data_IF_309591559438
#
_entry.id   IF_309591559438
#
_cell.length_a   1.000
_cell.length_b   1.000
_cell.length_c   1.000
_cell.angle_alpha   90.00
_cell.angle_beta   90.00
_cell.angle_gamma   90.00
#
_symmetry.space_group_name_H-M   'P 1'
#
loop_
_entity.id
_entity.type
_entity.pdbx_description
1 polymer ?
#
# COMPACT_ATOMS: atom_id res chain seq x y z
N UNK A 1 -15.68 -2.22 -8.80
CA UNK A 1 -15.01 -1.78 -9.71
C UNK A 1 -14.76 -0.26 -9.91
N UNK A 2 -14.79 0.70 -9.58
CA UNK A 2 -14.41 2.18 -9.68
C UNK A 2 -13.34 2.77 -8.88
N UNK A 3 -13.03 2.42 -7.75
CA UNK A 3 -11.87 3.34 -6.97
C UNK A 3 -10.32 3.12 -7.48
N UNK A 4 -10.39 1.89 -8.33
CA UNK A 4 -8.94 1.20 -9.05
C UNK A 4 -8.68 2.24 -10.10
N UNK A 5 -9.64 2.80 -10.72
CA UNK A 5 -8.95 3.18 -12.03
C UNK A 5 -8.72 4.76 -11.73
N UNK A 6 -8.85 5.33 -10.42
CA UNK A 6 -8.56 6.72 -10.60
C UNK A 6 -7.38 6.99 -10.15
N UNK A 7 -6.86 6.10 -9.44
CA UNK A 7 -5.30 6.07 -9.03
C UNK A 7 -4.31 6.01 -10.20
N UNK A 8 -4.50 5.45 -11.64
CA UNK A 8 -4.24 5.23 -12.59
C UNK A 8 -3.90 5.95 -13.51
N UNK A 9 -4.27 7.71 -13.77
CA UNK A 9 -4.33 8.23 -14.98
C UNK A 9 -3.19 8.85 -15.06
N UNK A 10 -2.23 7.89 -16.47
CA UNK A 10 -0.90 7.99 -16.74
C UNK A 10 -1.26 9.01 -17.73
N UNK A 11 -0.67 10.33 -17.78
CA UNK A 11 -0.38 11.35 -18.85
C UNK A 11 0.20 10.73 -19.69
N UNK A 12 -0.54 10.25 -20.97
CA UNK A 12 -0.23 10.37 -22.37
C UNK A 12 0.24 11.50 -22.85
N UNK A 13 1.98 12.26 -22.98
CA UNK A 13 2.25 12.66 -24.16
C UNK A 13 2.09 12.56 -25.15
N UNK A 14 1.38 13.81 -26.01
CA UNK A 14 1.24 13.28 -27.54
C UNK A 14 2.19 12.58 -28.60
N UNK A 15 2.06 11.34 -29.06
CA UNK A 15 3.14 10.66 -29.81
C UNK A 15 3.29 11.43 -30.84
N UNK A 16 4.42 12.13 -30.85
CA UNK A 16 5.66 12.39 -32.54
C UNK A 16 5.64 10.75 -33.13
N UNK A 17 5.42 10.83 -34.10
CA UNK A 17 5.80 9.76 -35.33
C UNK A 17 7.25 9.78 -35.47
N UNK A 18 8.02 9.49 -34.90
CA UNK A 18 9.37 9.01 -35.44
C UNK A 18 9.52 8.42 -36.39
N UNK A 19 10.48 8.80 -37.33
CA UNK A 19 10.71 8.47 -38.86
C UNK A 19 10.94 6.60 -38.49
N UNK A 20 11.17 6.33 -40.13
CA UNK A 20 11.53 4.64 -39.61
C UNK A 20 13.27 4.43 -39.83
N UNK A 21 13.97 5.76 -39.84
CA UNK A 21 15.15 6.04 -39.65
C UNK A 21 15.90 6.02 -38.22
N UNK A 22 15.27 6.87 -37.17
CA UNK A 22 15.03 7.19 -36.11
C UNK A 22 14.59 5.35 -35.19
N UNK A 23 13.40 4.77 -35.66
CA UNK A 23 12.93 3.80 -35.42
C UNK A 23 14.41 2.73 -35.37
N UNK A 24 14.99 3.11 -36.71
CA UNK A 24 16.40 2.22 -36.95
C UNK A 24 17.66 1.96 -36.06
N UNK A 25 17.36 3.59 -35.64
CA UNK A 25 18.86 3.94 -35.37
C UNK A 25 18.65 3.79 -33.14
N UNK A 26 17.44 3.77 -33.26
CA UNK A 26 16.95 3.52 -31.69
C UNK A 26 17.16 2.19 -31.43
N UNK A 27 17.07 0.92 -32.38
CA UNK A 27 17.04 -0.39 -32.56
C UNK A 27 18.77 -1.00 -32.75
N UNK A 28 19.15 -0.26 -33.05
CA UNK A 28 21.01 -0.41 -33.49
C UNK A 28 21.37 -0.26 -32.04
N UNK A 29 20.66 0.86 -31.55
CA UNK A 29 21.32 1.91 -30.22
C UNK A 29 20.78 0.75 -28.89
N UNK A 30 19.67 0.00 -28.66
CA UNK A 30 19.18 -0.42 -28.07
C UNK A 30 20.37 -1.87 -28.23
N UNK A 31 20.67 -2.75 -29.28
CA UNK A 31 21.48 -3.70 -29.56
C UNK A 31 22.44 -3.52 -28.97
N UNK A 32 23.10 -2.57 -29.48
CA UNK A 32 24.63 -2.42 -29.03
C UNK A 32 24.52 -1.90 -27.45
N UNK A 33 23.31 -1.71 -26.67
CA UNK A 33 23.76 -1.37 -25.45
C UNK A 33 23.43 -2.68 -24.72
N UNK A 34 22.20 -3.55 -25.51
CA UNK A 34 22.45 -5.32 -25.25
C UNK A 34 23.61 -5.98 -24.85
N UNK A 35 24.28 -5.12 -25.23
CA UNK A 35 26.02 -6.52 -25.64
C UNK A 35 26.83 -6.10 -24.29
N UNK A 36 26.96 -4.93 -23.98
CA UNK A 36 27.46 -4.87 -22.37
C UNK A 36 27.32 -5.75 -21.38
N UNK A 37 27.38 -6.98 -21.17
CA UNK A 37 27.10 -7.96 -19.69
C UNK A 37 26.65 -6.85 -18.87
N UNK A 38 25.50 -7.09 -18.32
CA UNK A 38 24.89 -6.71 -16.95
C UNK A 38 25.61 -7.12 -15.90
N UNK A 39 26.13 -6.28 -15.15
CA UNK A 39 26.82 -6.74 -13.64
C UNK A 39 25.69 -7.70 -13.07
N UNK A 40 25.78 -8.77 -12.58
CA UNK A 40 24.99 -9.80 -11.64
C UNK A 40 24.25 -8.87 -10.27
N UNK A 41 22.89 -8.52 -10.64
CA UNK A 41 22.56 -8.24 -8.99
C UNK A 41 23.47 -8.23 -7.77
N UNK A 42 23.54 -9.45 -7.37
CA UNK A 42 24.23 -9.39 -6.57
C UNK A 42 26.14 -8.99 -5.94
N UNK A 43 26.26 -8.38 -7.62
CA UNK A 43 27.50 -7.66 -7.40
C UNK A 43 27.23 -6.11 -7.60
N UNK A 44 26.20 -5.87 -7.74
CA UNK A 44 26.27 -4.30 -7.76
C UNK A 44 26.04 -3.32 -6.53
N UNK A 45 26.42 -2.20 -6.37
CA UNK A 45 25.76 -1.39 -5.44
C UNK A 45 24.74 -0.89 -5.12
N UNK A 46 24.17 -0.55 -3.83
CA UNK A 46 22.71 0.09 -3.77
C UNK A 46 22.27 0.76 -4.52
N UNK A 47 23.26 2.23 -5.27
CA UNK A 47 23.09 2.95 -6.24
C UNK A 47 22.68 2.37 -7.48
N UNK A 48 23.97 1.23 -7.91
CA UNK A 48 23.73 0.24 -8.99
C UNK A 48 22.27 -0.13 -9.09
N UNK A 49 21.91 -1.05 -7.93
CA UNK A 49 20.41 -1.43 -7.97
C UNK A 49 19.96 -0.64 -8.30
N UNK A 50 19.56 0.46 -7.64
CA UNK A 50 18.17 1.31 -7.70
C UNK A 50 18.18 2.22 -8.98
N UNK A 51 19.22 1.89 -9.91
CA UNK A 51 19.45 2.50 -10.78
C UNK A 51 18.86 1.73 -11.91
N UNK A 52 19.75 0.57 -11.72
CA UNK A 52 19.10 -0.86 -12.87
C UNK A 52 17.50 -0.92 -12.34
N UNK A 53 17.12 -0.95 -10.76
CA UNK A 53 15.37 -1.00 -10.77
C UNK A 53 14.10 -0.23 -11.71
N UNK A 54 15.15 0.83 -11.83
CA UNK A 54 14.46 2.15 -12.55
C UNK A 54 14.16 1.68 -13.88
N UNK A 55 15.62 0.92 -14.36
CA UNK A 55 15.18 0.82 -15.71
C UNK A 55 14.04 -0.03 -15.90
N UNK A 56 14.40 -1.13 -14.94
CA UNK A 56 13.33 -2.69 -14.65
C UNK A 56 11.65 -2.08 -15.03
N UNK A 57 11.32 -0.79 -14.23
CA UNK A 57 10.05 -0.71 -14.13
C UNK A 57 9.63 0.01 -15.59
N UNK A 58 10.27 0.26 -16.34
CA UNK A 58 10.27 1.07 -18.05
C UNK A 58 10.24 -0.18 -18.72
N UNK A 59 10.90 -1.21 -18.37
CA UNK A 59 10.80 -2.84 -19.50
C UNK A 59 9.62 -3.06 -19.63
N UNK A 60 9.01 -2.93 -21.53
CA UNK A 60 7.74 -3.47 -21.67
C UNK A 60 8.20 -4.88 -21.65
N UNK A 61 8.43 -5.83 -22.07
CA UNK A 61 9.14 -7.55 -22.09
C UNK A 61 8.58 -7.63 -20.62
N UNK A 62 7.48 -7.85 -20.09
CA UNK A 62 6.82 -8.34 -18.90
C UNK A 62 7.75 -9.79 -18.49
N UNK A 63 7.63 -10.60 -19.24
CA UNK A 63 8.41 -12.28 -18.24
C UNK A 63 9.83 -11.62 -18.51
N UNK A 64 10.49 -11.00 -18.83
CA UNK A 64 11.88 -11.18 -18.36
C UNK A 64 11.96 -9.72 -17.65
N UNK A 65 10.95 -8.73 -17.14
CA UNK A 65 11.14 -8.07 -16.30
C UNK A 65 10.62 -8.48 -15.05
N UNK A 66 9.79 -9.28 -14.94
CA UNK A 66 9.68 -10.14 -13.63
C UNK A 66 10.39 -11.34 -13.43
N UNK A 67 11.19 -11.74 -13.89
CA UNK A 67 12.38 -12.69 -14.20
C UNK A 67 13.90 -11.54 -13.29
N UNK A 68 14.03 -10.83 -14.05
CA UNK A 68 15.28 -9.58 -13.42
C UNK A 68 14.37 -8.43 -12.27
N UNK A 69 13.43 -8.65 -11.93
CA UNK A 69 13.24 -7.73 -10.58
C UNK A 69 13.11 -9.30 -9.35
N UNK A 70 12.71 -10.11 -9.94
CA UNK A 70 13.63 -11.75 -9.09
C UNK A 70 14.52 -11.57 -8.48
N UNK A 71 15.73 -11.64 -9.29
CA UNK A 71 16.84 -11.43 -9.33
C UNK A 71 17.37 -10.32 -8.52
N UNK A 72 16.98 -8.82 -8.72
CA UNK A 72 17.02 -7.82 -7.62
C UNK A 72 16.49 -8.06 -6.41
N UNK A 73 15.65 -8.45 -6.11
CA UNK A 73 14.71 -9.02 -5.14
C UNK A 73 15.82 -9.58 -4.60
N UNK A 74 16.20 -11.11 -4.83
CA UNK A 74 16.93 -11.82 -3.88
C UNK A 74 18.32 -11.36 -3.78
N UNK A 75 18.84 -10.28 -4.41
CA UNK A 75 19.98 -9.98 -3.89
C UNK A 75 19.69 -9.03 -2.57
N UNK A 76 18.69 -8.44 -2.15
CA UNK A 76 17.95 -7.62 -1.41
C UNK A 76 17.50 -6.37 -1.70
N UNK A 77 17.51 -6.42 -2.45
CA UNK A 77 16.85 -5.22 -3.29
C UNK A 77 15.14 -5.29 -3.16
N UNK A 78 14.78 -5.28 -1.53
CA UNK A 78 13.58 -5.58 -1.22
C UNK A 78 11.98 -4.95 -1.63
N UNK A 79 12.25 -3.66 -2.23
CA UNK A 79 11.49 -2.66 -3.29
C UNK A 79 11.06 -3.58 -4.71
N UNK A 80 11.88 -4.76 -4.93
CA UNK A 80 11.80 -5.45 -6.52
C UNK A 80 10.15 -6.03 -6.17
N UNK A 81 9.87 -6.40 -5.04
CA UNK A 81 9.22 -7.57 -4.77
C UNK A 81 7.65 -7.08 -4.72
N UNK A 82 7.26 -5.52 -4.27
CA UNK A 82 6.73 -4.59 -4.31
C UNK A 82 6.42 -4.24 -6.02
N UNK A 83 7.44 -4.19 -6.81
CA UNK A 83 7.11 -4.17 -8.05
C UNK A 83 6.86 -5.28 -9.28
N UNK A 84 6.87 -6.87 -8.54
CA UNK A 84 6.73 -7.87 -9.38
C UNK A 84 4.86 -7.72 -8.85
N UNK A 85 4.59 -7.11 -7.48
CA UNK A 85 3.24 -7.12 -7.10
C UNK A 85 2.47 -6.66 -8.29
N UNK A 86 2.87 -5.45 -8.34
CA UNK A 86 2.16 -4.30 -9.49
C UNK A 86 2.52 -4.66 -10.84
N UNK A 87 3.84 -5.37 -11.56
CA UNK A 87 3.86 -5.95 -12.91
C UNK A 87 2.61 -7.27 -12.80
N UNK A 88 2.40 -8.03 -11.56
CA UNK A 88 1.33 -9.17 -11.52
C UNK A 88 0.10 -8.49 -12.05
N UNK A 89 -0.53 -7.43 -11.53
CA UNK A 89 -1.82 -6.91 -11.29
C UNK A 89 -1.65 -6.26 -12.69
N UNK A 90 -0.83 -5.24 -13.33
CA UNK A 90 -0.54 -5.02 -14.45
C UNK A 90 -0.97 -5.86 -15.66
N UNK A 91 -0.71 -7.27 -15.77
CA UNK A 91 -0.68 -8.24 -16.34
C UNK A 91 -1.64 -8.51 -16.56
N UNK A 92 -2.71 -8.76 -15.70
CA UNK A 92 -3.94 -9.36 -15.39
C UNK A 92 -5.14 -8.08 -16.10
N UNK A 93 -4.65 -7.36 -15.54
CA UNK A 93 -5.72 -6.19 -15.96
C UNK A 93 -5.63 -6.17 -18.11
N UNK A 94 -4.30 -6.37 -18.56
CA UNK A 94 -4.20 -5.87 -19.39
C UNK A 94 -4.42 -7.37 -20.32
N UNK A 95 -4.71 -8.81 -19.89
CA UNK A 95 -4.87 -9.82 -20.58
C UNK A 95 -6.61 -10.21 -20.20
N UNK A 96 -6.73 -9.36 -19.38
CA UNK A 96 -8.24 -10.04 -18.43
C UNK A 96 -8.49 -11.26 -17.86
N UNK A 97 -7.25 -11.31 -17.20
CA UNK A 97 -7.24 -12.65 -16.63
C UNK A 97 -6.95 -12.42 -14.90
N UNK A 98 -7.31 -13.65 -14.23
CA UNK A 98 -7.05 -13.33 -12.74
C UNK A 98 -5.52 -13.20 -12.44
N UNK A 99 -5.11 -12.36 -11.69
CA UNK A 99 -3.17 -12.29 -11.01
C UNK A 99 -3.14 -13.50 -10.49
N UNK A 100 -1.86 -14.00 -10.69
CA UNK A 100 -1.26 -15.45 -9.57
C UNK A 100 -1.29 -15.04 -8.43
N UNK A 101 -2.58 -15.32 -7.86
CA UNK A 101 -2.38 -15.48 -5.95
C UNK A 101 -1.33 -15.81 -5.68
N UNK A 102 -1.18 -17.09 -5.72
CA UNK A 102 -0.05 -18.09 -4.80
C UNK A 102 1.38 -16.75 -5.35
N UNK A 103 1.65 -16.54 -6.50
CA UNK A 103 3.03 -15.87 -6.28
C UNK A 103 2.61 -14.05 -6.16
N UNK A 104 1.53 -13.67 -6.18
CA UNK A 104 1.25 -12.26 -5.26
C UNK A 104 1.33 -12.21 -4.01
N UNK A 105 0.94 -13.56 -3.43
CA UNK A 105 1.38 -13.80 -1.87
C UNK A 105 2.49 -13.87 -1.30
N UNK A 106 3.16 -14.52 -2.42
CA UNK A 106 4.73 -14.48 -2.14
C UNK A 106 5.41 -13.53 -2.00
N UNK A 107 5.32 -12.82 -2.81
CA UNK A 107 5.76 -11.30 -2.88
C UNK A 107 5.54 -10.72 -1.88
N UNK A 108 4.38 -10.32 -1.52
CA UNK A 108 3.95 -9.50 -0.62
C UNK A 108 4.21 -10.11 0.72
N UNK A 109 4.38 -11.19 1.31
CA UNK A 109 5.24 -11.83 2.48
C UNK A 109 6.67 -11.58 2.26
N UNK A 110 7.44 -11.80 1.07
CA UNK A 110 8.75 -11.28 0.84
C UNK A 110 8.99 -9.89 1.63
N UNK A 111 7.94 -8.97 0.88
CA UNK A 111 8.27 -7.30 1.19
C UNK A 111 8.01 -7.32 2.90
N UNK A 112 6.63 -8.05 3.33
CA UNK A 112 6.54 -7.62 4.66
C UNK A 112 7.48 -8.11 5.56
N UNK A 113 8.17 -9.59 5.69
CA UNK A 113 9.27 -10.00 6.22
C UNK A 113 10.51 -9.20 6.11
N UNK A 114 10.51 -8.25 4.84
CA UNK A 114 11.38 -7.36 4.73
C UNK A 114 11.63 -6.11 5.53
N UNK A 115 10.35 -5.87 5.94
CA UNK A 115 9.81 -5.02 6.97
C UNK A 115 9.08 -3.22 5.90
N UNK A 116 8.80 -4.20 4.52
CA UNK A 116 7.89 -2.41 3.92
C UNK A 116 6.61 -2.92 4.26
N UNK A 117 5.98 -1.61 5.23
CA UNK A 117 4.48 -1.62 5.30
C UNK A 117 3.52 -1.54 4.09
N UNK A 118 4.31 -2.14 2.86
CA UNK A 118 3.15 -1.89 1.12
C UNK A 118 3.15 -3.89 1.10
N UNK A 119 3.95 -4.49 1.72
CA UNK A 119 3.78 -5.83 1.92
C UNK A 119 2.60 -6.24 3.03
N UNK A 120 2.92 -5.67 4.04
CA UNK A 120 1.08 -6.13 4.69
C UNK A 120 0.08 -5.65 4.18
N UNK A 121 0.35 -4.41 3.42
CA UNK A 121 -1.15 -3.61 2.56
C UNK A 121 -1.21 -4.38 1.97
N UNK A 122 -0.50 -5.40 1.14
CA UNK A 122 -1.14 -6.08 -0.23
C UNK A 122 -1.78 -7.60 0.82
N UNK A 123 -0.68 -7.98 1.39
CA UNK A 123 -1.79 -9.41 2.15
C UNK A 123 -2.77 -8.95 2.64
N UNK A 124 -3.25 -8.06 3.48
CA UNK A 124 -4.55 -7.43 3.76
C UNK A 124 -5.55 -7.44 2.98
N UNK A 125 -4.87 -7.58 1.87
CA UNK A 125 -6.32 -6.74 -0.07
C UNK A 125 -6.21 -8.52 -0.21
N UNK A 126 -5.27 -9.44 -0.43
CA UNK A 126 -5.00 -10.40 -0.64
C UNK A 126 -6.48 -11.46 0.37
N UNK A 127 -6.26 -11.29 1.70
CA UNK A 127 -7.03 -11.79 2.54
C UNK A 127 -8.18 -11.04 2.88
N UNK A 128 -9.01 -9.91 2.07
CA UNK A 128 -9.76 -9.35 2.15
C UNK A 128 -10.89 -9.53 0.89
N UNK A 129 -10.12 -10.45 -0.09
CA UNK A 129 -10.54 -10.54 -1.43
C UNK A 129 -11.46 -11.87 -1.62
N UNK A 130 -12.50 -12.30 -2.17
CA UNK A 130 -12.78 -13.31 -2.44
C UNK A 130 -12.19 -13.66 -3.87
N UNK A 131 -11.68 -12.59 -4.63
CA UNK A 131 -11.30 -13.23 -5.97
C UNK A 131 -10.04 -14.39 -5.48
N UNK A 132 -9.39 -14.03 -4.67
CA UNK A 132 -7.55 -14.72 -4.36
C UNK A 132 -8.09 -16.04 -3.69
N UNK A 133 -8.74 -16.35 -3.05
CA UNK A 133 -9.07 -17.20 -2.26
C UNK A 133 -10.21 -17.62 -0.99
N UNK A 134 -10.45 -18.12 -0.11
CA UNK A 134 -11.08 -18.20 1.20
C UNK A 134 -10.94 -16.66 1.38
N UNK A 135 -12.32 -16.05 2.17
CA UNK A 135 -12.51 -15.07 2.46
C UNK A 135 -12.06 -14.49 3.80
N UNK A 136 -10.56 -14.02 4.32
CA UNK A 136 -10.49 -13.88 5.76
C UNK A 136 -10.31 -12.60 6.31
N UNK A 137 -11.41 -11.82 6.63
CA UNK A 137 -11.55 -10.76 6.79
C UNK A 137 -10.64 -10.18 8.37
N UNK A 138 -10.58 -11.40 9.13
CA UNK A 138 -10.03 -11.30 10.54
C UNK A 138 -7.85 -10.91 10.16
N UNK A 139 -7.66 -12.15 9.01
CA UNK A 139 -6.44 -11.56 8.69
C UNK A 139 -6.27 -10.46 7.73
N UNK A 140 -7.20 -9.99 7.19
CA UNK A 140 -6.95 -8.81 6.32
C UNK A 140 -6.70 -7.36 7.40
N UNK A 141 -7.98 -7.83 8.31
CA UNK A 141 -7.54 -6.69 9.90
C UNK A 141 -6.42 -5.99 10.25
N UNK A 142 -5.98 -7.46 10.66
CA UNK A 142 -4.39 -7.74 11.29
C UNK A 142 -3.13 -7.25 10.25
N UNK A 143 -2.99 -7.41 9.20
CA UNK A 143 -2.30 -7.25 7.91
C UNK A 143 -2.05 -5.55 7.87
N UNK A 144 -3.52 -5.26 7.56
CA UNK A 144 -3.51 -3.86 7.93
C UNK A 144 -3.31 -3.11 8.83
N UNK A 145 -3.60 -3.62 9.75
CA UNK A 145 -3.13 -3.03 11.33
C UNK A 145 -0.94 -2.88 11.57
N UNK A 146 -0.98 -3.77 11.03
CA UNK A 146 0.61 -4.15 10.86
C UNK A 146 1.65 -3.29 9.85
N UNK A 147 0.85 -2.66 8.76
CA UNK A 147 1.44 -2.15 7.67
C UNK A 147 0.85 -0.88 8.33
N UNK A 148 -0.14 -0.52 9.24
CA UNK A 148 -0.13 1.47 9.65
C UNK A 148 1.16 0.97 10.68
N UNK A 149 1.51 0.43 11.47
CA UNK A 149 2.28 0.24 12.00
C UNK A 149 3.73 0.94 11.51
N UNK A 150 3.92 0.43 10.28
CA UNK A 150 4.51 0.63 9.49
C UNK A 150 4.67 1.91 8.73
N UNK A 151 3.55 2.20 9.23
CA UNK A 151 3.15 4.11 8.28
C UNK A 151 2.35 3.96 6.69
N UNK A 152 1.60 2.99 6.56
CA UNK A 152 1.16 2.88 5.53
C UNK A 152 -0.34 3.87 6.04
N UNK A 153 -0.53 4.75 5.12
CA UNK A 153 -2.30 5.55 6.15
C UNK A 153 -2.83 4.61 4.86
N UNK A 154 -2.87 4.18 3.06
CA UNK A 154 -3.32 3.33 2.39
C UNK A 154 -4.09 1.98 3.44
N UNK A 155 -3.65 1.79 4.01
CA UNK A 155 -3.70 0.51 4.81
C UNK A 155 -4.82 0.86 5.91
N UNK A 156 -4.58 2.14 6.64
CA UNK A 156 -5.12 2.84 7.50
C UNK A 156 -6.79 2.59 6.93
N UNK A 157 -7.03 3.47 5.53
CA UNK A 157 -8.54 3.77 4.48
C UNK A 157 -8.85 2.12 4.62
N UNK A 158 -7.75 1.16 3.87
CA UNK A 158 -8.95 -0.03 3.56
C UNK A 158 -9.08 -0.87 5.05
N UNK A 159 -8.70 -0.57 6.05
CA UNK A 159 -9.02 -1.12 7.35
C UNK A 159 -10.54 -0.05 7.92
N UNK A 160 -10.51 1.38 7.59
CA UNK A 160 -11.82 1.96 7.70
C UNK A 160 -12.61 1.61 7.06
N UNK A 161 -12.56 1.22 5.75
CA UNK A 161 -13.85 0.20 4.87
C UNK A 161 -14.54 -0.83 4.91
N UNK A 162 -13.40 -1.65 5.97
CA UNK A 162 -13.92 -2.69 6.99
C UNK A 162 -14.68 -2.41 7.81
N UNK A 163 -14.05 -1.36 8.76
CA UNK A 163 -14.97 -0.77 10.01
C UNK A 163 -15.78 -0.27 9.43
N UNK A 164 -16.34 0.51 8.48
CA UNK A 164 -17.51 0.93 8.34
C UNK A 164 -18.64 -0.33 7.23
N UNK A 165 -18.13 -1.17 7.14
CA UNK A 165 -18.43 -1.90 6.32
C UNK A 165 -19.92 -2.05 6.81
N UNK A 166 -20.54 -2.28 6.17
CA UNK A 166 -22.32 -2.50 6.63
C UNK A 166 -22.96 -3.90 5.55
N UNK A 167 -23.53 -4.86 5.77
CA UNK A 167 -24.15 -5.70 5.32
C UNK A 167 -25.53 -5.79 4.87
N UNK A 168 -26.15 -5.76 3.69
CA UNK A 168 -27.36 -5.45 2.82
C UNK A 168 -27.66 -7.02 2.20
N UNK A 169 -27.95 -7.52 3.04
CA UNK A 169 -28.59 -9.21 2.30
C UNK A 169 -29.73 -9.38 2.07
N UNK A 170 -30.19 -9.35 0.29
CA UNK A 170 -31.90 -9.11 -0.07
C UNK A 170 -32.83 -10.05 0.68
N UNK A 171 -32.04 -11.35 1.31
CA UNK A 171 -33.10 -12.24 2.01
C UNK A 171 -33.21 -12.07 3.26
N UNK A 172 -32.28 -11.18 3.95
CA UNK A 172 -32.59 -10.75 5.15
C UNK A 172 -33.34 -9.94 5.70
N UNK A 173 -34.12 -9.49 7.00
CA UNK A 173 -34.29 -8.57 7.10
C UNK A 173 -33.42 -7.42 7.91
N UNK A 174 -34.41 -6.25 7.81
CA UNK A 174 -33.39 -4.81 8.14
C UNK A 174 -32.78 -5.42 10.11
N UNK A 175 -33.37 -6.08 10.87
CA UNK A 175 -32.29 -6.96 11.74
C UNK A 175 -31.37 -7.56 11.85
N UNK A 176 -31.70 -8.59 11.26
CA UNK A 176 -30.93 -9.92 10.60
C UNK A 176 -29.67 -9.02 9.75
N UNK A 177 -29.58 -7.68 9.35
CA UNK A 177 -28.67 -7.05 8.60
C UNK A 177 -27.67 -6.55 9.27
N UNK A 178 -28.34 -5.88 10.30
CA UNK A 178 -27.82 -5.22 11.74
C UNK A 178 -26.92 -6.27 12.41
N UNK A 179 -27.76 -7.34 13.14
CA UNK A 179 -26.91 -8.36 13.74
C UNK A 179 -25.60 -8.78 12.96
N UNK A 180 -26.10 -9.04 11.70
CA UNK A 180 -24.49 -9.45 10.88
C UNK A 180 -23.72 -8.59 10.61
N UNK A 181 -24.16 -6.94 10.45
CA UNK A 181 -23.04 -5.93 10.41
C UNK A 181 -22.33 -6.12 12.11
N UNK A 182 -22.80 -5.89 12.75
CA UNK A 182 -22.55 -5.94 14.57
C UNK A 182 -21.45 -7.09 14.42
N UNK A 183 -21.97 -8.04 14.48
CA UNK A 183 -20.70 -9.62 14.23
C UNK A 183 -19.68 -9.29 13.46
N UNK A 184 -19.93 -8.86 12.62
CA UNK A 184 -18.71 -8.73 11.51
C UNK A 184 -17.72 -7.04 12.27
N UNK A 185 -18.12 -6.51 12.65
CA UNK A 185 -17.70 -5.35 13.60
C UNK A 185 -16.84 -6.06 14.84
N UNK A 186 -17.92 -6.87 15.56
CA UNK A 186 -16.77 -7.22 16.62
C UNK A 186 -15.52 -8.09 16.34
N UNK A 187 -15.61 -8.80 15.40
CA UNK A 187 -14.95 -10.37 14.67
C UNK A 187 -13.71 -9.18 14.58
N UNK A 188 -13.83 -8.16 13.94
CA UNK A 188 -12.50 -7.59 13.44
C UNK A 188 -12.12 -6.88 14.41
N UNK A 189 -12.65 -6.35 15.56
CA UNK A 189 -12.33 -6.08 17.10
C UNK A 189 -11.63 -6.62 17.85
N UNK A 190 -12.03 -8.14 17.80
CA UNK A 190 -11.26 -9.25 18.43
C UNK A 190 -10.15 -9.38 18.05
N UNK A 191 -9.92 -9.43 16.14
CA UNK A 191 -8.53 -10.22 15.31
C UNK A 191 -7.86 -8.87 15.90
N UNK A 192 -8.46 -7.12 16.12
CA UNK A 192 -6.74 -6.48 16.23
C UNK A 192 -6.53 -6.08 17.93
N UNK A 193 -7.54 -6.59 18.36
CA UNK A 193 -7.32 -6.41 20.20
C UNK A 193 -5.91 -6.79 20.99
N UNK A 194 -5.20 -8.10 20.25
CA UNK A 194 -4.22 -8.47 20.67
C UNK A 194 -2.71 -7.49 20.31
N UNK A 195 -3.26 -6.69 19.19
CA UNK A 195 -1.60 -6.11 18.61
C UNK A 195 -2.46 -4.44 19.18
N UNK A 196 -3.36 -4.28 19.08
CA UNK A 196 -3.89 -2.95 20.26
C UNK A 196 -3.16 -3.07 21.51
N UNK A 197 -3.35 -4.17 22.35
CA UNK A 197 -2.68 -4.08 23.92
C UNK A 197 -1.22 -4.14 23.70
N UNK A 198 -0.40 -4.96 22.44
CA UNK A 198 0.78 -4.90 22.18
C UNK A 198 1.19 -3.54 22.23
N UNK A 199 0.51 -2.41 21.63
CA UNK A 199 1.14 -1.42 21.08
C UNK A 199 0.74 -0.23 22.16
N UNK A 200 -0.02 -0.55 22.96
CA UNK A 200 -0.52 0.40 23.88
C UNK A 200 0.82 0.42 25.06
N UNK A 201 1.65 -0.63 25.63
CA UNK A 201 2.45 -0.36 26.04
C UNK A 201 3.69 0.28 25.68
N UNK A 202 4.12 0.56 24.25
CA UNK A 202 4.93 0.67 23.71
C UNK A 202 4.95 2.62 23.43
N UNK A 203 5.75 3.37 23.58
CA UNK A 203 6.50 4.72 23.21
C UNK A 203 6.87 4.92 21.76
N UNK A 204 7.18 3.37 21.36
CA UNK A 204 8.31 3.97 20.00
C UNK A 204 7.54 4.23 18.85
N UNK A 205 7.92 4.61 17.46
CA UNK A 205 7.64 5.21 16.30
C UNK A 205 5.82 4.38 16.03
N UNK A 206 6.60 2.89 16.12
CA UNK A 206 5.17 2.27 15.46
C UNK A 206 3.99 1.92 16.67
N UNK A 207 4.06 2.40 17.49
CA UNK A 207 2.50 2.59 18.43
C UNK A 207 2.32 4.12 18.34
N UNK A 208 3.28 4.77 18.39
CA UNK A 208 2.74 6.08 18.00
C UNK A 208 2.34 6.83 16.47
N UNK A 209 2.62 5.98 15.58
CA UNK A 209 2.23 6.26 14.02
C UNK A 209 0.95 5.37 14.12
N UNK A 210 0.78 3.68 14.61
CA UNK A 210 -0.66 3.00 14.51
C UNK A 210 -1.89 4.09 15.06
N UNK A 211 -1.53 4.54 16.32
CA UNK A 211 -2.29 5.45 17.44
C UNK A 211 -2.41 6.60 16.94
N UNK A 212 -1.85 6.89 16.05
CA UNK A 212 -2.36 9.03 15.42
C UNK A 212 -3.12 8.55 14.24
N UNK A 213 -2.96 7.31 13.50
CA UNK A 213 -4.22 7.14 12.74
C UNK A 213 -5.16 6.46 13.18
N UNK A 214 -5.07 5.43 14.02
CA UNK A 214 -6.26 5.18 14.65
C UNK A 214 -7.41 5.74 14.78
N UNK A 215 -6.83 7.30 15.72
CA UNK A 215 -7.64 7.97 16.14
C UNK A 215 -8.23 9.33 15.38
N UNK A 216 -7.41 9.22 14.36
CA UNK A 216 -7.34 10.38 12.98
C UNK A 216 -8.73 9.43 12.04
N UNK A 217 -8.85 8.24 11.77
CA UNK A 217 -10.17 7.85 11.08
C UNK A 217 -10.85 7.17 11.97
N UNK A 218 -10.78 7.28 13.50
CA UNK A 218 -11.79 6.63 14.19
C UNK A 218 -11.87 4.84 14.03
N UNK A 219 -10.93 4.87 13.63
CA UNK A 219 -10.46 3.10 13.99
C UNK A 219 -10.73 2.59 15.34
N UNK A 220 -11.33 1.20 16.02
CA UNK A 220 -10.96 1.00 17.39
C UNK A 220 -11.52 1.65 17.82
N UNK A 221 -11.50 2.87 17.95
CA UNK A 221 -11.14 4.13 18.98
C UNK A 221 -12.26 5.34 18.63
N UNK A 222 -13.08 5.82 19.13
CA UNK A 222 -13.52 6.89 18.94
C UNK A 222 -12.62 8.20 18.28
N UNK A 223 -12.86 8.83 17.12
CA UNK A 223 -12.49 9.56 16.59
C UNK A 223 -12.40 10.78 17.39
N UNK A 224 -10.65 11.19 17.16
CA UNK A 224 -10.65 12.09 18.09
C UNK A 224 -9.15 13.04 16.95
N UNK A 225 -9.48 13.75 16.72
CA UNK A 225 -8.14 14.70 16.27
C UNK A 225 -7.27 15.43 17.37
N UNK A 226 -7.60 16.03 17.95
CA UNK A 226 -6.58 16.09 19.35
C UNK A 226 -5.67 15.17 19.52
N UNK A 227 -6.37 13.74 19.93
CA UNK A 227 -5.49 12.71 20.05
C UNK A 227 -4.67 12.76 19.23
N UNK A 228 -4.92 12.23 17.76
CA UNK A 228 -4.26 12.19 16.23
C UNK A 228 -2.90 13.25 15.95
N UNK A 229 -3.52 14.71 16.71
CA UNK A 229 -2.29 15.62 16.83
C UNK A 229 -1.38 15.30 17.54
N UNK A 230 -1.71 14.77 18.93
CA UNK A 230 -0.55 14.97 19.97
C UNK A 230 0.16 13.81 19.33
N UNK A 231 -0.25 12.35 18.61
CA UNK A 231 0.48 11.52 18.75
C UNK A 231 1.69 12.04 17.12
N UNK A 232 0.85 12.55 16.09
CA UNK A 232 1.52 13.06 14.98
C UNK A 232 2.91 14.43 15.14
N UNK A 233 2.72 14.90 16.20
CA UNK A 233 3.66 15.76 17.17
C UNK A 233 4.68 14.92 17.58
N UNK A 234 4.52 14.25 18.36
CA UNK A 234 5.67 13.43 18.85
C UNK A 234 6.53 12.46 17.68
N UNK A 235 5.58 12.34 16.91
CA UNK A 235 6.39 11.56 15.81
C UNK A 235 7.21 12.40 14.48
N UNK A 236 6.49 13.05 14.46
CA UNK A 236 7.25 14.58 13.97
C UNK A 236 8.75 14.82 14.12
N UNK A 237 8.55 14.71 15.70
CA UNK A 237 9.40 15.51 16.55
C UNK A 237 10.81 13.94 16.43
N UNK A 238 9.83 12.94 15.69
CA UNK A 238 11.38 11.88 15.66
C UNK A 238 11.19 11.92 14.00
N UNK A 239 11.19 13.19 13.48
CA UNK A 239 11.10 12.70 11.96
C UNK A 239 10.44 12.25 10.53
N UNK A 240 9.09 12.09 11.27
CA UNK A 240 8.30 11.02 10.28
C UNK A 240 8.05 11.63 9.02
N UNK A 241 8.17 11.30 7.93
CA UNK A 241 8.05 12.09 6.88
C UNK A 241 5.94 12.29 6.97
N UNK A 242 5.47 10.99 7.62
CA UNK A 242 4.08 10.50 7.39
C UNK A 242 3.51 11.62 8.54
N UNK A 243 4.23 11.89 9.99
CA UNK A 243 3.66 13.08 10.65
C UNK A 243 3.45 14.45 10.15
N UNK A 244 4.58 14.75 9.42
CA UNK A 244 4.85 16.25 9.00
C UNK A 244 3.42 16.22 7.67
N UNK A 245 3.10 15.12 6.98
CA UNK A 245 2.14 15.34 6.11
C UNK A 245 0.77 15.31 6.43
N UNK A 246 0.79 14.33 7.92
CA UNK A 246 -0.55 14.64 8.30
C UNK A 246 -1.07 15.88 9.19
N UNK A 247 0.27 16.32 9.48
CA UNK A 247 0.14 17.90 10.15
C UNK A 247 0.02 18.75 9.51
N UNK A 248 0.01 18.71 8.25
CA UNK A 248 -0.26 19.60 6.95
C UNK A 248 -1.59 19.75 6.41
N UNK A 249 -2.47 18.35 7.14
CA UNK A 249 -3.88 18.18 6.84
C UNK A 249 -4.30 19.46 7.06
N UNK A 250 -5.41 20.01 6.55
CA UNK A 250 -6.28 21.26 7.24
C UNK A 250 -7.18 21.14 8.25
N UNK A 251 -7.76 19.73 8.43
CA UNK A 251 -8.26 19.40 9.23
C UNK A 251 -7.46 19.85 10.83
N UNK A 252 -6.42 19.90 11.20
CA UNK A 252 -5.39 20.29 11.82
C UNK A 252 -5.66 21.98 11.99
N UNK A 253 -5.46 22.71 10.96
CA UNK A 253 -5.70 23.96 11.16
C UNK A 253 -6.67 24.40 12.06
N UNK A 254 -6.20 25.02 13.52
CA UNK A 254 -6.96 25.43 14.46
C UNK A 254 -8.18 26.38 13.85
N UNK A 255 -9.41 26.52 14.04
CA UNK A 255 -10.56 27.64 13.37
C UNK A 255 -10.19 28.94 14.22
N UNK A 256 -9.10 29.63 14.32
CA UNK A 256 -7.92 30.76 15.46
C UNK A 256 -9.51 32.12 14.58
N UNK A 257 -10.36 31.80 14.29
CA UNK A 257 -10.93 32.57 13.31
C UNK A 257 -12.20 33.68 13.66
N UNK A 258 -12.20 33.03 15.02
CA UNK A 258 -13.69 33.29 16.04
C UNK A 258 -13.56 34.14 16.99
N UNK A 259 -12.24 34.70 17.15
CA UNK A 259 -12.28 35.52 18.93
C UNK A 259 -11.94 37.03 17.87
N UNK A 260 -12.40 37.91 17.30
CA UNK A 260 -12.19 39.61 17.03
C UNK A 260 -14.10 39.79 16.42
N UNK A 261 -14.67 39.94 17.34
CA UNK A 261 -15.77 41.18 16.84
C UNK A 261 -16.87 40.77 17.59
N UNK A 262 -16.37 41.59 19.04
CA UNK A 262 -17.16 42.26 20.07
C UNK A 262 -16.60 43.20 20.90
N UNK A 263 -16.37 44.02 19.98
CA UNK A 263 -16.36 45.20 20.64
C UNK A 263 -17.41 46.05 20.46
#
# INVERSE_FOLDING_TARGET
MGLLKSLFKSRTAPEEKLSDEDRRRMGERARRQGETKEKPAGEMSEEEKLSYWGRLCEMNDLEERLRRLEELAESGFDAAWLSMIEAYFAQSDARGMEPPFERLEYCARKAADAGLAEGHTHLGMLCGSPLYGELDPKGAAREYLLAMEGGSESAARLLLDYWNREFHVESYTPEENRELTAAFHESIREAIRPEIERLSGGSGREALTAFGLLYFYGIYFEQSLDRAKEYFVKLNGMGSPLARRMLENPVFEDDDSDEDDDE
#
